data_IF_807886114302
#
_entry.id   IF_807886114302
#
_cell.length_a   1.000
_cell.length_b   1.000
_cell.length_c   1.000
_cell.angle_alpha   90.00
_cell.angle_beta   90.00
_cell.angle_gamma   90.00
#
_symmetry.space_group_name_H-M   'P 1'
#
loop_
_entity.id
_entity.type
_entity.pdbx_description
1 polymer ?
#
# COMPACT_ATOMS: atom_id res chain seq x y z
N UNK A 1 26.56 2.14 1.51
CA UNK A 1 25.31 3.12 1.18
C UNK A 1 24.24 3.20 2.14
N UNK A 2 23.95 4.73 3.14
CA UNK A 2 23.54 4.94 4.03
C UNK A 2 21.93 5.04 3.43
N UNK A 3 21.22 4.61 4.78
CA UNK A 3 19.75 5.23 3.95
C UNK A 3 19.30 5.74 5.22
N UNK A 4 18.73 6.69 4.97
CA UNK A 4 17.93 7.64 6.29
C UNK A 4 16.81 8.01 5.79
N UNK A 5 15.77 8.40 7.18
CA UNK A 5 14.91 9.13 7.53
C UNK A 5 15.04 10.55 7.96
N UNK A 6 14.51 10.98 6.89
CA UNK A 6 14.97 12.78 7.26
C UNK A 6 13.92 13.84 6.42
N UNK A 7 13.89 14.79 6.91
CA UNK A 7 12.83 15.76 6.17
C UNK A 7 13.12 16.37 5.05
N UNK A 8 12.53 17.06 4.77
CA UNK A 8 13.06 18.05 3.48
C UNK A 8 12.62 18.89 3.26
N UNK A 9 13.30 20.27 2.98
CA UNK A 9 12.97 21.77 2.28
C UNK A 9 12.64 21.59 1.29
N UNK A 10 12.23 20.52 0.57
CA UNK A 10 11.14 20.25 -0.63
C UNK A 10 9.46 20.04 -0.85
N UNK A 11 8.55 20.23 0.11
CA UNK A 11 7.30 19.35 0.39
C UNK A 11 6.52 18.98 -0.64
N UNK A 12 6.29 19.35 -1.44
CA UNK A 12 5.80 18.86 -2.88
C UNK A 12 6.80 17.69 -3.71
N UNK A 13 8.01 17.55 -2.99
CA UNK A 13 8.59 16.07 -3.43
C UNK A 13 7.70 15.04 -2.71
N UNK A 14 7.08 14.98 -1.66
CA UNK A 14 6.92 13.71 -0.42
C UNK A 14 5.75 13.12 -1.22
N UNK A 15 5.68 11.79 -1.30
CA UNK A 15 4.65 11.03 -2.54
C UNK A 15 5.10 10.63 -3.93
N UNK A 16 6.22 11.27 -4.19
CA UNK A 16 6.75 11.21 -5.34
C UNK A 16 8.35 10.50 -5.42
N UNK A 17 8.73 10.12 -6.51
CA UNK A 17 9.75 8.73 -6.71
C UNK A 17 11.24 10.32 -7.03
N UNK A 18 11.60 11.03 -6.30
CA UNK A 18 12.43 12.12 -6.25
C UNK A 18 13.85 11.93 -5.21
N UNK A 19 14.01 10.68 -4.83
CA UNK A 19 14.82 10.30 -3.75
C UNK A 19 16.00 9.69 -4.57
N UNK A 20 17.57 9.18 -4.17
CA UNK A 20 18.18 8.31 -4.25
C UNK A 20 17.94 7.29 -3.63
N UNK A 21 17.03 6.89 -2.87
CA UNK A 21 16.85 5.56 -1.57
C UNK A 21 16.30 6.19 -0.20
N UNK A 22 16.74 7.66 0.22
CA UNK A 22 16.29 7.71 1.53
C UNK A 22 15.06 8.16 1.56
N UNK A 23 14.35 7.94 2.51
CA UNK A 23 13.00 7.96 2.86
C UNK A 23 12.62 9.70 3.19
N UNK A 24 11.55 10.65 2.22
CA UNK A 24 11.69 11.77 2.81
C UNK A 24 10.14 11.64 3.26
N UNK A 25 10.45 12.90 4.85
CA UNK A 25 9.06 13.09 5.42
C UNK A 25 8.78 14.84 5.52
N UNK A 26 7.83 15.16 5.39
CA UNK A 26 7.12 16.59 6.02
C UNK A 26 8.14 17.15 7.20
N UNK A 27 8.72 18.25 7.19
CA UNK A 27 9.48 18.81 8.40
C UNK A 27 9.03 18.14 9.58
N UNK A 28 7.42 18.64 9.56
CA UNK A 28 6.91 18.49 11.00
C UNK A 28 6.53 17.34 10.83
N UNK A 29 6.38 16.14 10.11
CA UNK A 29 6.22 14.43 10.76
C UNK A 29 7.52 14.05 11.01
N UNK A 30 8.95 14.88 10.49
CA UNK A 30 10.22 14.11 10.90
C UNK A 30 10.33 14.15 12.38
N UNK A 31 10.18 15.81 13.04
CA UNK A 31 10.15 16.08 14.21
C UNK A 31 9.32 15.21 15.59
N UNK A 32 8.29 14.67 14.56
CA UNK A 32 6.88 14.01 15.84
C UNK A 32 7.95 12.50 15.76
N UNK A 33 8.19 11.77 14.23
CA UNK A 33 8.98 10.75 14.22
C UNK A 33 10.72 10.97 15.23
N UNK A 34 11.01 11.33 15.42
CA UNK A 34 12.43 12.01 16.34
C UNK A 34 11.74 11.56 17.84
N UNK A 35 10.70 12.33 18.32
CA UNK A 35 10.69 12.16 19.25
C UNK A 35 10.07 10.55 19.85
N UNK A 36 9.47 10.08 18.99
CA UNK A 36 9.16 8.63 19.40
C UNK A 36 10.13 7.53 18.89
N UNK A 37 10.70 7.98 18.30
CA UNK A 37 11.86 6.97 18.03
C UNK A 37 12.66 6.53 18.64
N UNK A 38 13.53 5.49 18.59
CA UNK A 38 14.36 4.71 19.87
C UNK A 38 15.84 4.46 19.08
N UNK A 39 16.18 4.58 20.03
CA UNK A 39 18.03 4.29 19.54
C UNK A 39 17.48 2.65 19.18
N UNK A 40 17.99 1.90 17.34
CA UNK A 40 17.80 0.59 17.08
C UNK A 40 16.60 0.64 17.17
N UNK A 41 15.56 1.38 17.14
CA UNK A 41 13.96 0.51 16.66
C UNK A 41 14.83 -0.06 15.41
N UNK A 42 13.60 -1.09 15.61
CA UNK A 42 14.08 -1.68 14.24
C UNK A 42 12.96 -0.71 12.76
N UNK A 43 13.19 -1.05 11.31
CA UNK A 43 12.86 -0.53 10.35
C UNK A 43 12.84 -1.35 9.40
N UNK A 44 11.33 -1.67 9.19
CA UNK A 44 11.04 -2.62 8.10
C UNK A 44 10.21 -2.09 6.59
N UNK A 45 11.04 -2.46 5.84
CA UNK A 45 10.81 -1.60 4.84
C UNK A 45 9.83 -2.56 3.42
N UNK A 46 8.72 -2.38 3.00
CA UNK A 46 7.87 -3.93 2.13
C UNK A 46 7.11 -3.24 1.73
N UNK A 47 6.95 -3.55 0.26
CA UNK A 47 5.93 -3.43 -0.93
C UNK A 47 4.91 -4.52 -0.97
N UNK A 48 3.74 -3.48 -0.85
CA UNK A 48 2.01 -4.10 -0.44
C UNK A 48 1.90 -3.34 -0.89
N UNK A 49 1.51 -3.34 -2.32
CA UNK A 49 0.33 -2.60 -3.25
C UNK A 49 -0.83 -2.94 -2.92
N UNK A 50 -1.04 -4.19 -2.57
CA UNK A 50 -2.33 -4.66 -2.18
C UNK A 50 -2.27 -5.05 -0.58
N UNK A 51 -3.65 -4.61 0.36
CA UNK A 51 -3.20 -4.58 1.58
C UNK A 51 -4.75 -5.39 2.04
N UNK A 52 -4.95 -6.95 2.60
CA UNK A 52 -6.27 -6.85 3.00
C UNK A 52 -6.36 -7.68 4.70
N UNK A 53 -6.92 -7.65 5.02
CA UNK A 53 -7.62 -7.67 6.60
C UNK A 53 -8.93 -7.84 7.25
N UNK A 54 -8.84 -8.77 7.95
CA UNK A 54 -10.36 -8.48 8.91
C UNK A 54 -10.20 -7.24 10.27
N UNK A 55 -10.99 -6.51 10.13
CA UNK A 55 -11.50 -5.41 10.88
C UNK A 55 -12.51 -5.89 11.31
N UNK A 56 -12.77 -6.10 12.64
CA UNK A 56 -14.17 -6.33 13.59
C UNK A 56 -14.61 -7.42 12.61
N UNK A 57 -16.26 -7.51 12.35
CA UNK A 57 -16.84 -8.57 11.55
C UNK A 57 -16.47 -8.35 10.27
N UNK A 58 -15.44 -7.53 9.18
CA UNK A 58 -15.34 -7.29 7.98
C UNK A 58 -13.97 -7.87 7.81
N UNK A 59 -14.37 -7.88 5.96
CA UNK A 59 -12.97 -8.45 5.52
C UNK A 59 -12.46 -7.03 4.44
N UNK A 60 -11.53 -6.27 4.55
CA UNK A 60 -11.41 -5.43 3.79
C UNK A 60 -10.15 -5.33 2.87
N UNK A 61 -10.52 -5.04 1.70
CA UNK A 61 -8.96 -4.98 0.84
C UNK A 61 -9.08 -3.41 0.34
N UNK A 62 -7.99 -3.12 -0.08
CA UNK A 62 -7.16 -1.45 -0.02
C UNK A 62 -6.49 -2.14 -1.29
N UNK A 63 -5.64 -1.43 -2.27
CA UNK A 63 -5.03 -1.35 -3.67
C UNK A 63 -4.54 -0.28 -3.88
N UNK A 64 -3.32 0.20 -3.88
CA UNK A 64 -2.37 1.24 -4.54
C UNK A 64 -1.63 1.03 -5.52
N UNK A 65 -1.41 1.89 -6.79
CA UNK A 65 -0.48 1.61 -7.51
C UNK A 65 1.01 0.93 -7.11
N UNK A 66 1.28 0.09 -7.90
CA UNK A 66 2.95 -0.56 -8.04
C UNK A 66 3.61 0.69 -8.31
N UNK A 67 5.12 0.28 -7.68
CA UNK A 67 6.13 1.10 -7.76
C UNK A 67 6.71 1.27 -9.38
N UNK A 68 6.23 0.30 -9.95
CA UNK A 68 6.31 0.26 -11.74
C UNK A 68 5.25 1.46 -12.18
N UNK A 69 3.79 1.15 -11.50
CA UNK A 69 2.83 1.82 -12.58
C UNK A 69 3.32 3.32 -12.25
N UNK A 70 3.39 3.84 -10.60
CA UNK A 70 3.66 4.69 -10.12
C UNK A 70 4.89 5.89 -11.53
N UNK A 71 5.57 4.81 -11.62
CA UNK A 71 7.13 5.58 -12.76
C UNK A 71 6.29 5.87 -14.25
N UNK A 72 5.88 4.67 -14.45
CA UNK A 72 5.38 4.73 -15.88
C UNK A 72 4.27 6.23 -16.06
N UNK A 73 3.35 6.30 -14.96
CA UNK A 73 2.74 7.70 -14.95
C UNK A 73 3.24 8.79 -14.77
N UNK A 74 4.66 8.78 -14.36
CA UNK A 74 5.48 10.15 -13.93
C UNK A 74 5.99 10.49 -14.98
N UNK A 75 5.96 9.43 -15.84
CA UNK A 75 7.01 9.18 -17.19
C UNK A 75 5.77 9.93 -18.35
N UNK A 76 4.47 8.73 -18.75
CA UNK A 76 3.62 9.10 -19.87
C UNK A 76 2.42 9.85 -19.50
N UNK A 77 2.95 10.35 -17.52
CA UNK A 77 1.02 11.13 -17.99
C UNK A 77 -0.60 10.52 -17.77
N UNK A 78 -0.19 9.09 -17.45
CA UNK A 78 -1.08 8.05 -17.62
C UNK A 78 -0.81 6.65 -16.87
N UNK A 79 -1.91 6.18 -16.34
CA UNK A 79 -1.84 4.59 -16.34
C UNK A 79 -2.39 3.61 -16.81
N UNK A 80 -1.47 2.77 -17.65
CA UNK A 80 -2.53 1.79 -18.17
C UNK A 80 -2.88 1.28 -17.63
N UNK A 81 -3.77 -0.04 -18.28
CA UNK A 81 -4.51 -1.13 -17.43
C UNK A 81 -3.53 -2.09 -17.01
N UNK A 82 -2.76 -2.03 -15.71
CA UNK A 82 -2.48 -3.16 -15.86
C UNK A 82 -3.05 -4.74 -15.57
N UNK A 83 -2.91 -5.58 -15.87
CA UNK A 83 -3.22 -7.21 -15.51
C UNK A 83 -3.29 -7.11 -14.01
N UNK A 84 -4.38 -7.64 -13.19
CA UNK A 84 -4.62 -8.07 -12.41
C UNK A 84 -3.52 -9.49 -11.83
N UNK A 85 -2.15 -8.83 -11.20
CA UNK A 85 -1.32 -9.89 -11.23
C UNK A 85 -1.90 -11.42 -10.10
N UNK A 86 -1.46 -12.40 -10.89
CA UNK A 86 -2.32 -13.92 -10.15
C UNK A 86 -1.89 -13.78 -8.35
N UNK A 87 -0.43 -13.39 -8.40
CA UNK A 87 0.05 -12.25 -6.82
C UNK A 87 -0.48 -11.94 -5.79
N UNK A 88 -1.79 -11.03 -6.43
CA UNK A 88 -2.29 -10.19 -5.50
C UNK A 88 -3.54 -10.65 -5.08
N UNK A 89 -3.86 -11.57 -5.89
CA UNK A 89 -5.39 -12.83 -5.59
C UNK A 89 -4.87 -13.43 -4.58
N UNK A 90 -3.82 -14.15 -4.41
CA UNK A 90 -3.06 -15.19 -3.66
C UNK A 90 -3.25 -14.49 -2.10
N UNK A 91 -2.40 -12.95 -2.46
CA UNK A 91 -2.43 -12.45 -1.30
C UNK A 91 -3.84 -11.87 -0.03
N UNK A 92 -4.67 -11.83 -1.15
CA UNK A 92 -5.79 -11.55 -0.60
C UNK A 92 -6.39 -12.80 -0.10
N UNK A 93 -6.52 -13.93 -0.41
CA UNK A 93 -7.15 -15.30 -0.31
C UNK A 93 -6.14 -15.82 1.19
N UNK A 94 -4.83 -15.67 1.09
CA UNK A 94 -4.14 -15.90 2.25
C UNK A 94 -4.77 -15.25 3.44
N UNK A 95 -4.84 -13.90 3.05
CA UNK A 95 -5.01 -13.00 4.38
C UNK A 95 -6.61 -13.52 4.88
N UNK A 96 -7.56 -13.54 3.80
CA UNK A 96 -8.86 -14.36 4.57
C UNK A 96 -9.04 -15.26 5.21
N UNK A 97 -8.03 -16.16 4.39
CA UNK A 97 -7.93 -17.65 5.78
C UNK A 97 -8.30 -18.90 4.68
N UNK A 98 -8.59 -19.97 4.61
CA UNK A 98 -9.00 -21.30 3.97
C UNK A 98 -10.61 -21.13 4.15
N UNK A 99 -10.91 -20.74 5.30
CA UNK A 99 -12.23 -20.55 5.88
C UNK A 99 -13.38 -19.88 5.14
N UNK A 100 -12.87 -18.69 4.74
CA UNK A 100 -13.51 -17.52 4.10
C UNK A 100 -13.51 -17.46 2.62
N UNK A 101 -12.15 -17.90 2.05
CA UNK A 101 -11.57 -17.75 0.89
C UNK A 101 -12.49 -17.94 0.10
N UNK A 102 -13.66 -18.70 -0.22
CA UNK A 102 -14.55 -19.25 -1.12
C UNK A 102 -16.11 -18.23 -1.31
N UNK A 103 -16.33 -17.41 0.21
CA UNK A 103 -17.44 -16.28 0.18
C UNK A 103 -17.05 -15.15 -0.05
N UNK A 104 -15.29 -14.95 -0.45
CA UNK A 104 -15.08 -13.66 -0.86
C UNK A 104 -15.88 -12.78 -2.06
N UNK A 105 -16.41 -11.61 -2.74
CA UNK A 105 -16.90 -11.20 -3.27
C UNK A 105 -15.93 -10.95 -4.51
N UNK A 106 -15.29 -12.29 -5.30
CA UNK A 106 -14.09 -11.65 -6.00
C UNK A 106 -14.11 -10.63 -6.65
N UNK A 107 -15.20 -10.48 -7.79
CA UNK A 107 -15.81 -9.64 -8.75
C UNK A 107 -15.73 -8.12 -8.05
N UNK A 108 -15.42 -7.96 -6.43
CA UNK A 108 -15.63 -6.56 -6.05
C UNK A 108 -13.78 -6.33 -5.93
N UNK A 109 -13.14 -8.20 -5.13
CA UNK A 109 -11.77 -7.93 -5.18
C UNK A 109 -10.74 -7.46 -6.05
N UNK A 110 -11.01 -7.99 -7.04
CA UNK A 110 -10.60 -7.84 -9.13
C UNK A 110 -10.75 -6.29 -9.60
N UNK A 111 -12.46 -5.87 -9.12
CA UNK A 111 -12.40 -4.07 -9.39
C UNK A 111 -11.55 -3.37 -8.33
N UNK A 112 -11.04 -3.76 -7.34
CA UNK A 112 -10.49 -2.70 -6.55
C UNK A 112 -9.22 -2.72 -6.64
N UNK A 113 -8.25 -3.58 -7.25
CA UNK A 113 -7.02 -4.51 -7.40
C UNK A 113 -6.81 -3.28 -9.06
N UNK A 114 -7.60 -3.29 -9.73
CA UNK A 114 -7.99 -2.65 -10.87
C UNK A 114 -8.24 -1.35 -10.91
N UNK A 115 -9.31 -0.83 -10.13
CA UNK A 115 -9.25 0.83 -9.85
C UNK A 115 -8.35 1.36 -9.44
N UNK A 116 -7.49 0.48 -7.98
CA UNK A 116 -6.62 1.11 -7.12
C UNK A 116 -6.67 2.59 -6.42
N UNK A 117 -8.06 2.75 -6.28
CA UNK A 117 -8.46 3.81 -5.44
C UNK A 117 -8.00 4.43 -4.22
N UNK A 118 -6.91 3.33 -3.23
CA UNK A 118 -6.20 3.51 -2.00
C UNK A 118 -6.93 4.03 -0.80
N UNK A 119 -7.97 3.34 -0.86
CA UNK A 119 -8.83 3.18 0.29
C UNK A 119 -9.68 2.08 0.74
N UNK A 120 -9.64 1.74 1.83
CA UNK A 120 -10.36 -0.14 2.39
C UNK A 120 -12.04 -0.09 1.74
N UNK A 121 -12.08 -0.97 1.03
CA UNK A 121 -13.34 -1.77 0.77
C UNK A 121 -13.93 -2.91 1.47
N UNK A 122 -15.03 -2.90 2.03
CA UNK A 122 -15.20 -4.58 2.44
C UNK A 122 -15.82 -5.16 1.32
N UNK A 123 -15.44 -6.04 1.59
CA UNK A 123 -15.68 -7.45 0.21
C UNK A 123 -16.27 -8.89 0.87
N UNK A 124 -16.38 -8.76 2.07
CA UNK A 124 -17.13 -9.62 3.10
C UNK A 124 -17.21 -9.34 4.96
N UNK A 125 -18.54 -9.78 4.92
CA UNK A 125 -18.82 -10.04 6.46
C UNK A 125 -18.64 -11.17 7.31
N UNK A 126 -18.37 -11.24 7.94
CA UNK A 126 -17.87 -12.25 9.36
C UNK A 126 -19.74 -13.03 9.77
N UNK A 127 -20.26 -12.21 9.57
CA UNK A 127 -21.72 -12.91 9.96
C UNK A 127 -22.84 -12.93 8.75
N UNK A 128 -23.06 -13.72 7.94
CA UNK A 128 -23.89 -14.07 7.02
C UNK A 128 -23.84 -14.99 6.16
#
# INVERSE_FOLDING_TARGET
PNYLMHGTSRPWGIGRRVSSGCIRLYPEDIVQLYEIAQNKMPVQVVDQPVKAAWLNDGFYVEAHPTIDEIEAFEIEGHLDYYETQSGMLKSVRRAAGPEYADDIKWFEVEKIIQERRGYPIKVLDKKG
#
